data_IF_879107090377
#
_entry.id   IF_879107090377
#
_cell.length_a   1.000
_cell.length_b   1.000
_cell.length_c   1.000
_cell.angle_alpha   90.00
_cell.angle_beta   90.00
_cell.angle_gamma   90.00
#
_symmetry.space_group_name_H-M   'P 1'
#
loop_
_entity.id
_entity.type
_entity.pdbx_description
1 polymer ?
#
# COMPACT_ATOMS: atom_id res chain seq x y z
N UNK A 1 16.48 31.26 -5.87
CA UNK A 1 15.07 31.00 -6.50
C UNK A 1 14.68 29.63 -6.54
N UNK A 2 13.68 29.00 -6.29
CA UNK A 2 13.49 27.51 -5.93
C UNK A 2 12.61 27.62 -7.06
N UNK A 3 13.06 26.49 -7.59
CA UNK A 3 12.05 25.32 -8.96
C UNK A 3 12.08 24.16 -8.53
N UNK A 4 11.04 24.49 -7.52
CA UNK A 4 10.00 22.64 -7.25
C UNK A 4 9.02 22.71 -8.69
N UNK A 5 10.01 21.69 -9.45
CA UNK A 5 9.48 20.72 -10.07
C UNK A 5 8.64 19.37 -9.68
N UNK A 6 7.01 19.65 -9.03
CA UNK A 6 6.73 18.73 -8.91
C UNK A 6 6.21 18.31 -9.90
N UNK A 7 6.86 16.78 -10.00
CA UNK A 7 6.31 15.96 -11.02
C UNK A 7 5.19 14.73 -10.21
N UNK A 8 4.57 15.46 -10.96
CA UNK A 8 2.55 15.17 -10.67
C UNK A 8 2.60 13.60 -11.40
N UNK A 9 2.95 12.58 -10.51
CA UNK A 9 2.17 11.10 -10.69
C UNK A 9 0.91 11.01 -11.13
N UNK A 10 0.77 11.26 -12.48
CA UNK A 10 -0.87 10.80 -13.36
C UNK A 10 -0.36 9.48 -13.66
N UNK A 11 -0.85 8.42 -12.83
CA UNK A 11 -1.28 7.07 -13.04
C UNK A 11 -2.96 7.43 -12.47
N UNK A 12 -3.75 8.09 -13.17
CA UNK A 12 -5.04 7.93 -13.56
C UNK A 12 -5.84 7.11 -14.94
N UNK A 13 -6.08 5.90 -14.72
CA UNK A 13 -6.76 5.10 -15.54
C UNK A 13 -7.19 3.81 -14.77
N UNK A 14 -7.56 4.01 -13.72
CA UNK A 14 -8.93 2.62 -13.35
C UNK A 14 -9.16 3.18 -11.88
N UNK A 15 -8.91 4.50 -11.21
CA UNK A 15 -9.18 4.95 -10.32
C UNK A 15 -10.61 5.65 -9.88
N UNK A 16 -11.77 4.54 -9.77
CA UNK A 16 -12.92 5.29 -9.85
C UNK A 16 -13.86 5.04 -8.33
N UNK A 17 -13.10 4.36 -7.32
CA UNK A 17 -13.19 4.67 -6.17
C UNK A 17 -12.89 3.87 -4.77
N UNK A 18 -11.35 4.86 -4.82
CA UNK A 18 -10.23 4.82 -3.93
C UNK A 18 -9.99 6.19 -3.82
N UNK A 19 -10.38 6.57 -2.85
CA UNK A 19 -9.86 8.02 -2.46
C UNK A 19 -8.53 8.31 -2.06
N UNK A 20 -7.78 9.17 -2.68
CA UNK A 20 -6.06 9.27 -2.89
C UNK A 20 -5.86 9.73 -1.30
N UNK A 21 -4.82 8.92 -0.82
CA UNK A 21 -4.36 9.42 0.96
C UNK A 21 -4.15 10.68 1.05
N UNK A 22 -5.39 11.50 2.22
CA UNK A 22 -5.11 12.72 2.14
C UNK A 22 -3.94 13.35 2.87
N UNK A 23 -3.11 12.80 3.07
CA UNK A 23 -1.74 13.23 3.61
C UNK A 23 -0.73 12.24 3.49
N UNK A 24 0.51 12.85 3.67
CA UNK A 24 2.10 11.78 3.58
C UNK A 24 1.92 10.67 4.39
N UNK A 25 1.43 11.43 5.78
CA UNK A 25 1.37 10.33 7.05
C UNK A 25 0.07 8.89 6.54
N UNK A 26 -0.75 9.36 6.30
CA UNK A 26 -1.77 8.12 5.59
C UNK A 26 -1.10 7.29 4.49
N UNK A 27 -0.60 8.12 3.21
CA UNK A 27 0.53 7.32 2.49
C UNK A 27 0.90 6.53 3.10
N UNK A 28 1.59 6.50 4.20
CA UNK A 28 2.27 5.75 4.75
C UNK A 28 2.12 4.76 5.33
N UNK A 29 0.81 4.90 6.10
CA UNK A 29 -0.37 3.87 6.80
C UNK A 29 -0.74 2.88 6.45
N UNK A 30 -1.29 3.27 4.42
CA UNK A 30 -1.81 2.44 3.76
C UNK A 30 -0.71 1.58 2.87
N UNK A 31 0.32 2.33 2.77
CA UNK A 31 1.89 1.56 2.26
C UNK A 31 1.96 0.17 2.98
N UNK A 32 2.65 0.46 4.82
CA UNK A 32 2.26 -0.32 5.31
C UNK A 32 1.27 -1.43 5.47
N UNK A 33 0.30 -1.21 5.35
CA UNK A 33 -1.17 -2.18 5.88
C UNK A 33 -1.06 -2.83 4.27
N UNK A 34 -1.04 -1.99 3.09
CA UNK A 34 -0.70 -2.83 1.81
C UNK A 34 0.48 -4.02 2.02
N UNK A 35 1.53 -3.62 2.66
CA UNK A 35 2.78 -4.67 2.39
C UNK A 35 2.38 -5.93 3.40
N UNK A 36 1.65 -5.33 4.51
CA UNK A 36 1.53 -6.48 5.84
C UNK A 36 0.37 -7.30 5.04
N UNK A 37 -0.29 -6.98 4.20
CA UNK A 37 -1.93 -7.65 3.56
C UNK A 37 -1.06 -8.53 2.53
N UNK A 38 -0.22 -8.13 1.31
CA UNK A 38 0.39 -8.87 0.67
C UNK A 38 1.44 -9.75 1.32
N UNK A 39 2.07 -9.46 2.22
CA UNK A 39 3.01 -10.90 2.53
C UNK A 39 1.87 -11.95 3.72
N UNK A 40 0.92 -11.34 3.83
CA UNK A 40 -0.02 -12.47 4.47
C UNK A 40 -0.62 -13.07 3.62
N UNK A 41 -1.10 -12.51 2.49
CA UNK A 41 -2.26 -12.99 1.45
C UNK A 41 -1.72 -13.68 -0.20
N UNK A 42 -0.58 -12.77 -0.03
CA UNK A 42 -0.36 -12.54 -1.25
C UNK A 42 1.36 -13.12 -1.47
N UNK A 43 1.64 -14.18 -0.46
CA UNK A 43 3.19 -15.09 -0.44
C UNK A 43 3.44 -15.63 -1.47
N UNK A 44 2.59 -15.89 -2.10
CA UNK A 44 2.85 -17.34 -3.45
C UNK A 44 2.68 -16.60 -4.96
N UNK A 45 2.32 -15.13 -4.89
CA UNK A 45 2.55 -14.76 -6.51
C UNK A 45 3.79 -13.16 -5.83
N UNK A 46 3.91 -12.93 -4.33
CA UNK A 46 4.78 -12.23 -4.21
C UNK A 46 6.47 -12.56 -4.12
N UNK A 47 6.42 -14.17 -4.67
CA UNK A 47 8.14 -14.75 -5.06
C UNK A 47 8.17 -15.54 -3.87
N UNK A 48 7.07 -15.84 -2.56
CA UNK A 48 7.74 -16.34 -1.80
C UNK A 48 8.51 -15.72 -0.21
N UNK A 49 8.97 -16.88 0.53
CA UNK A 49 9.44 -16.23 1.17
C UNK A 49 10.40 -15.36 1.75
N UNK A 50 11.46 -14.62 0.91
CA UNK A 50 12.11 -13.67 0.75
C UNK A 50 11.28 -12.43 0.57
N UNK A 51 10.89 -12.71 -0.33
CA UNK A 51 9.76 -11.41 -0.68
C UNK A 51 8.93 -10.79 0.66
N UNK A 52 8.18 -12.06 1.36
CA UNK A 52 7.49 -12.07 2.48
C UNK A 52 8.57 -11.15 3.46
N UNK A 53 9.83 -11.71 3.62
CA UNK A 53 10.35 -10.92 4.61
C UNK A 53 10.32 -9.55 4.20
N UNK A 54 10.81 -8.96 3.02
CA UNK A 54 10.83 -7.57 2.18
C UNK A 54 9.56 -6.63 2.83
N UNK A 55 8.13 -7.23 2.41
CA UNK A 55 7.15 -6.75 2.47
C UNK A 55 7.19 -6.36 4.15
N UNK A 56 7.29 -7.16 4.84
CA UNK A 56 7.27 -7.18 6.35
C UNK A 56 8.32 -5.49 6.86
N UNK A 57 9.74 -6.15 6.59
CA UNK A 57 10.35 -4.78 6.15
C UNK A 57 9.84 -3.76 5.88
N UNK A 58 9.33 -3.77 4.99
CA UNK A 58 9.01 -2.29 3.98
C UNK A 58 7.81 -1.33 4.72
N UNK A 59 6.79 -2.81 5.24
CA UNK A 59 5.41 -2.78 6.47
C UNK A 59 6.21 -1.71 7.32
N UNK A 60 7.23 -2.29 8.06
CA UNK A 60 7.92 -1.78 9.54
C UNK A 60 8.42 -0.56 9.11
N UNK A 61 8.97 -0.28 7.48
CA UNK A 61 9.72 1.32 7.71
C UNK A 61 8.39 1.98 7.65
N UNK A 62 7.82 1.74 6.94
CA UNK A 62 6.27 2.46 6.52
C UNK A 62 5.38 3.22 7.70
N UNK A 63 5.62 1.97 8.51
CA UNK A 63 4.60 2.49 9.89
C UNK A 63 5.65 3.55 11.00
N UNK A 64 6.71 3.66 10.53
CA UNK A 64 7.87 4.15 11.60
C UNK A 64 7.57 5.13 11.05
N UNK A 65 7.75 5.54 9.66
CA UNK A 65 7.87 6.68 8.95
C UNK A 65 5.91 7.47 9.38
N UNK A 66 5.29 7.03 9.00
CA UNK A 66 3.45 7.19 9.51
C UNK A 66 3.75 7.23 11.03
N UNK A 67 4.09 7.06 12.20
CA UNK A 67 4.36 7.65 13.21
C UNK A 67 4.85 8.83 13.96
N UNK A 68 5.90 9.18 12.86
CA UNK A 68 7.06 10.12 12.71
C UNK A 68 6.28 11.28 12.03
N UNK A 69 5.46 11.09 11.33
CA UNK A 69 4.29 12.17 10.76
C UNK A 69 3.00 12.57 11.35
N UNK A 70 2.91 11.85 12.43
CA UNK A 70 2.00 11.86 13.95
C UNK A 70 0.74 10.73 13.78
N UNK A 71 1.03 9.82 13.02
CA UNK A 71 -0.14 8.84 13.08
C UNK A 71 -0.54 8.02 14.22
N UNK A 72 -1.39 7.38 14.76
CA UNK A 72 -1.46 6.87 15.71
C UNK A 72 -1.95 5.29 15.68
N UNK A 73 -2.41 4.76 16.42
CA UNK A 73 -2.32 3.12 16.37
C UNK A 73 -3.95 3.07 15.27
N UNK A 74 -5.06 4.11 15.76
CA UNK A 74 -6.11 4.09 15.01
C UNK A 74 -5.94 4.40 13.46
N UNK A 75 -5.12 5.44 13.81
CA UNK A 75 -4.43 5.88 12.52
C UNK A 75 -3.90 4.46 11.26
N UNK A 76 -3.34 3.61 11.89
CA UNK A 76 -2.85 2.95 11.50
C UNK A 76 -3.90 1.58 11.15
N UNK A 77 -4.70 1.18 12.20
CA UNK A 77 -5.44 0.30 12.19
C UNK A 77 -6.76 0.60 10.92
N UNK A 78 -7.43 1.90 10.99
CA UNK A 78 -7.74 2.41 9.59
C UNK A 78 -7.27 1.54 8.52
N UNK A 79 -6.62 2.37 7.96
CA UNK A 79 -5.58 2.02 7.00
C UNK A 79 -5.69 0.26 6.44
N UNK A 80 -5.28 -0.23 7.72
CA UNK A 80 -5.24 -1.72 7.42
C UNK A 80 -6.85 -2.01 6.79
N UNK A 81 -7.66 -1.43 7.57
CA UNK A 81 -9.03 -1.79 7.61
C UNK A 81 -9.85 -1.47 5.99
N UNK A 82 -8.95 0.18 5.52
CA UNK A 82 -9.56 0.83 4.14
C UNK A 82 -8.96 -0.29 2.61
N UNK A 83 -7.63 -0.80 3.43
CA UNK A 83 -6.95 -1.68 2.14
C UNK A 83 -7.48 -2.97 2.11
N UNK A 84 -7.96 -3.67 3.15
CA UNK A 84 -8.16 -5.02 3.29
C UNK A 84 -9.80 -4.95 2.62
N UNK A 85 -10.26 -3.95 2.88
CA UNK A 85 -12.00 -3.47 1.61
C UNK A 85 -11.37 -3.51 0.58
N UNK A 86 -10.67 -2.65 0.12
CA UNK A 86 -10.19 -2.28 -0.96
C UNK A 86 -9.54 -3.56 -2.15
N UNK A 87 -9.18 -4.25 -1.04
CA UNK A 87 -8.71 -6.01 -1.51
C UNK A 87 -9.46 -6.60 -1.97
N UNK A 88 -10.40 -6.47 -0.71
CA UNK A 88 -11.55 -7.70 -0.68
C UNK A 88 -12.92 -7.18 -2.16
N UNK A 89 -13.21 -6.00 -2.24
CA UNK A 89 -13.58 -5.28 -3.36
C UNK A 89 -13.55 -6.13 -4.59
N UNK A 90 -11.72 -5.93 -4.66
CA UNK A 90 -11.02 -6.09 -6.11
C UNK A 90 -11.10 -7.82 -6.19
N UNK A 91 -11.21 -8.08 -5.21
CA UNK A 91 -11.28 -10.19 -5.58
C UNK A 91 -12.89 -10.06 -5.73
N UNK A 92 -13.85 -9.22 -4.88
CA UNK A 92 -14.92 -9.47 -5.31
C UNK A 92 -15.61 -9.61 -7.07
N UNK A 93 -14.49 -8.55 -7.69
CA UNK A 93 -14.47 -8.01 -9.16
C UNK A 93 -13.74 -8.87 -10.27
N UNK A 94 -12.73 -9.24 -9.10
CA UNK A 94 -11.73 -10.35 -10.77
C UNK A 94 -11.59 -11.71 -9.82
N UNK A 95 -10.49 -11.76 -9.31
CA UNK A 95 -10.24 -12.64 -8.45
C UNK A 95 -8.94 -13.04 -7.65
N UNK A 96 -8.68 -13.83 -6.83
CA UNK A 96 -7.60 -13.99 -5.29
C UNK A 96 -6.20 -13.01 -5.88
N UNK A 97 -5.97 -13.68 -7.32
CA UNK A 97 -4.80 -13.80 -7.98
C UNK A 97 -4.65 -12.65 -9.12
N UNK A 98 -5.43 -12.25 -9.37
CA UNK A 98 -5.53 -10.81 -10.18
C UNK A 98 -5.41 -9.75 -9.25
N UNK A 99 -6.22 -9.62 -7.85
CA UNK A 99 -6.03 -9.02 -6.37
C UNK A 99 -4.61 -8.31 -6.25
N UNK A 100 -3.82 -9.98 -6.02
CA UNK A 100 -2.63 -9.87 -5.27
C UNK A 100 -1.47 -9.46 -6.28
N UNK A 101 -1.33 -9.47 -8.03
CA UNK A 101 -0.72 -9.51 -8.92
C UNK A 101 -0.70 -7.62 -8.75
N UNK A 102 -1.56 -7.14 -8.41
CA UNK A 102 -2.24 -5.75 -8.60
C UNK A 102 -1.46 -4.94 -7.55
N UNK A 103 -1.55 -5.72 -5.96
CA UNK A 103 -0.76 -5.27 -5.05
C UNK A 103 0.63 -5.45 -5.05
N UNK A 104 1.21 -6.53 -5.70
CA UNK A 104 2.63 -6.32 -5.54
C UNK A 104 3.00 -5.44 -6.67
N UNK A 105 2.42 -5.73 -7.82
CA UNK A 105 2.86 -4.47 -8.68
C UNK A 105 2.98 -3.30 -8.47
N UNK A 106 2.00 -3.12 -7.66
CA UNK A 106 2.10 -1.20 -6.64
C UNK A 106 3.09 -1.21 -6.05
N UNK A 107 2.98 -1.97 -5.09
CA UNK A 107 3.87 -2.02 -4.00
C UNK A 107 5.27 -2.22 -4.28
N UNK A 108 6.19 -2.75 -5.33
CA UNK A 108 7.40 -2.73 -6.67
C UNK A 108 7.58 -1.48 -6.63
N UNK A 109 6.65 -0.89 -7.25
CA UNK A 109 6.83 0.44 -7.69
C UNK A 109 7.27 1.89 -6.71
N UNK A 110 6.31 1.68 -5.46
CA UNK A 110 6.40 2.49 -4.22
C UNK A 110 6.98 2.64 -2.70
N UNK A 111 8.13 1.20 -3.28
CA UNK A 111 9.37 0.83 -2.66
C UNK A 111 10.56 1.28 -3.71
N UNK A 112 10.92 2.44 -3.86
CA UNK A 112 11.87 2.75 -4.45
C UNK A 112 12.69 4.18 -4.29
#
# INVERSE_FOLDING_TARGET
MKRLVILGFLTGSLAACVEPPASPMEAAARRAAAAELTAKQCAGFAGGYESVRKLRHDANQNIATARRLGATDATIAKARTDVRMAFDMQVAFSNPQQACNMMVGELAWATG
#
